data_IF_548243989147
#
_entry.id   IF_548243989147
#
_cell.length_a   1.000
_cell.length_b   1.000
_cell.length_c   1.000
_cell.angle_alpha   90.00
_cell.angle_beta   90.00
_cell.angle_gamma   90.00
#
_symmetry.space_group_name_H-M   'P 1'
#
loop_
_entity.id
_entity.type
_entity.pdbx_description
1 polymer ?
#
# COMPACT_ATOMS: atom_id res chain seq x y z
N UNK A 1 -13.08 -27.61 56.95
CA UNK A 1 -13.39 -26.49 55.98
C UNK A 1 -12.66 -25.17 56.68
N UNK A 2 -10.91 -24.81 56.36
CA UNK A 2 -10.25 -23.93 56.94
C UNK A 2 -10.06 -22.90 56.47
N UNK A 3 -11.24 -22.01 56.90
CA UNK A 3 -11.42 -20.87 56.10
C UNK A 3 -9.82 -19.89 56.57
N UNK A 4 -9.84 -19.44 55.14
CA UNK A 4 -8.74 -18.83 54.92
C UNK A 4 -8.62 -17.47 55.22
N UNK A 5 -7.97 -16.86 56.34
CA UNK A 5 -7.95 -15.69 56.58
C UNK A 5 -7.38 -14.51 55.75
N UNK A 6 -8.38 -13.88 56.30
CA UNK A 6 -9.51 -11.99 55.02
C UNK A 6 -7.78 -11.96 54.72
N UNK A 7 -6.39 -11.49 55.29
CA UNK A 7 -5.33 -11.31 55.04
C UNK A 7 -4.73 -11.89 53.90
N UNK A 8 -4.93 -13.01 53.59
CA UNK A 8 -3.96 -13.95 52.86
C UNK A 8 -5.07 -13.52 51.19
N UNK A 9 -6.00 -13.30 51.59
CA UNK A 9 -7.26 -13.28 50.06
C UNK A 9 -6.84 -12.15 49.31
N UNK A 10 -6.65 -10.87 49.54
CA UNK A 10 -6.41 -9.62 48.51
C UNK A 10 -4.95 -10.12 48.36
N UNK A 11 -3.69 -10.30 48.36
CA UNK A 11 -2.38 -10.68 47.97
C UNK A 11 -2.40 -11.95 47.02
N UNK A 12 -3.34 -12.86 47.10
CA UNK A 12 -3.30 -14.46 46.52
C UNK A 12 -4.35 -13.40 45.38
N UNK A 13 -5.48 -12.99 45.45
CA UNK A 13 -6.20 -11.99 44.55
C UNK A 13 -5.36 -10.88 43.44
N UNK A 14 -3.93 -10.41 43.97
CA UNK A 14 -3.52 -9.86 42.75
C UNK A 14 -2.58 -10.18 42.88
N UNK A 15 -1.91 -11.31 43.01
CA UNK A 15 -0.83 -11.94 42.39
C UNK A 15 -1.43 -13.02 41.08
N UNK A 16 -2.69 -13.60 41.08
CA UNK A 16 -3.37 -14.07 40.32
C UNK A 16 -3.72 -13.02 38.74
N UNK A 17 -4.27 -11.86 39.06
CA UNK A 17 -4.43 -11.22 38.36
C UNK A 17 -3.49 -10.13 37.80
N UNK A 18 -2.47 -10.51 38.42
CA UNK A 18 -1.09 -9.91 37.50
C UNK A 18 -0.48 -11.30 36.67
N UNK A 19 -0.12 -12.42 37.37
CA UNK A 19 -0.21 -13.67 36.26
C UNK A 19 -1.02 -13.64 35.11
N UNK A 20 -2.65 -13.23 35.37
CA UNK A 20 -3.06 -13.57 34.15
C UNK A 20 -3.65 -12.35 33.15
N UNK A 21 -3.12 -11.27 34.09
CA UNK A 21 -2.53 -9.90 32.72
C UNK A 21 -1.28 -10.56 31.95
N UNK A 22 -0.13 -10.71 32.39
CA UNK A 22 1.04 -11.28 31.76
C UNK A 22 1.12 -12.67 30.96
N UNK A 23 -0.12 -13.67 30.54
CA UNK A 23 -0.08 -14.37 30.05
C UNK A 23 -1.38 -13.88 28.88
N UNK A 24 -1.94 -12.89 29.09
CA UNK A 24 -2.96 -12.51 28.21
C UNK A 24 -2.58 -12.27 27.00
N UNK A 25 -2.60 -13.10 26.24
CA UNK A 25 -2.22 -12.78 24.25
C UNK A 25 -3.48 -11.94 23.60
N UNK A 26 -3.92 -10.99 24.45
CA UNK A 26 -4.57 -10.21 23.60
C UNK A 26 -5.94 -10.67 22.66
N UNK A 27 -6.12 -12.12 22.69
CA UNK A 27 -7.27 -12.60 22.08
C UNK A 27 -8.43 -12.80 22.78
N UNK A 28 -9.21 -11.63 22.98
CA UNK A 28 -10.77 -10.99 23.48
C UNK A 28 -11.59 -12.13 23.01
N UNK A 29 -12.38 -13.10 23.19
CA UNK A 29 -13.51 -13.49 22.44
C UNK A 29 -14.72 -12.68 21.88
N UNK A 30 -14.44 -11.47 22.33
CA UNK A 30 -14.95 -10.32 21.99
C UNK A 30 -14.41 -9.57 20.59
N UNK A 31 -14.64 -10.86 19.66
CA UNK A 31 -14.77 -10.52 18.10
C UNK A 31 -16.00 -10.57 17.20
N UNK A 32 -17.06 -10.00 18.23
CA UNK A 32 -17.88 -9.62 17.66
C UNK A 32 -17.94 -8.04 17.35
N UNK A 33 -17.34 -7.69 15.88
CA UNK A 33 -17.99 -7.00 14.75
C UNK A 33 -17.84 -5.42 15.15
N UNK A 34 -16.91 -4.91 15.96
CA UNK A 34 -16.87 -3.65 16.89
C UNK A 34 -16.24 -3.08 16.17
N UNK A 35 -15.09 -4.00 15.20
CA UNK A 35 -13.84 -3.09 14.40
C UNK A 35 -13.58 -4.09 13.05
N UNK A 36 -14.33 -3.86 12.00
CA UNK A 36 -13.87 -4.30 10.71
C UNK A 36 -12.84 -4.56 10.71
N UNK A 37 -12.04 -6.01 10.25
CA UNK A 37 -10.93 -6.33 9.67
C UNK A 37 -10.68 -5.72 8.86
N UNK A 38 -10.06 -5.03 8.57
CA UNK A 38 -9.02 -4.06 7.35
C UNK A 38 -8.19 -4.58 5.95
N UNK A 39 -8.73 -6.08 5.81
CA UNK A 39 -7.93 -6.90 5.16
C UNK A 39 -7.38 -5.82 4.17
N UNK A 40 -6.13 -5.49 4.04
CA UNK A 40 -5.57 -4.71 2.98
C UNK A 40 -5.36 -5.88 1.56
N UNK A 41 -6.23 -6.00 0.74
CA UNK A 41 -6.27 -6.37 -0.28
C UNK A 41 -5.35 -6.02 -1.29
N UNK A 42 -4.29 -7.02 -1.44
CA UNK A 42 -3.34 -6.08 -2.53
C UNK A 42 -3.63 -6.60 -3.99
N UNK A 43 -3.59 -5.97 -5.03
CA UNK A 43 -3.80 -6.02 -6.77
C UNK A 43 -5.35 -5.72 -7.00
N UNK A 44 -6.29 -5.35 -6.34
CA UNK A 44 -7.82 -4.49 -6.31
C UNK A 44 -7.80 -3.58 -7.28
N UNK A 45 -8.36 -3.74 -8.81
CA UNK A 45 -7.77 -2.44 -9.56
C UNK A 45 -7.64 -1.01 -9.11
N UNK A 46 -8.58 -0.84 -7.73
CA UNK A 46 -8.48 0.60 -6.98
C UNK A 46 -7.42 0.75 -6.03
N UNK A 47 -6.50 -0.62 -5.84
CA UNK A 47 -5.61 -0.08 -4.61
C UNK A 47 -4.28 0.41 -5.17
N UNK A 48 -3.56 0.90 -4.28
CA UNK A 48 -2.14 1.19 -4.80
C UNK A 48 -1.45 -0.12 -5.79
N UNK A 49 -1.37 -0.72 -4.93
CA UNK A 49 -0.34 -1.81 -5.59
C UNK A 49 -1.13 -2.38 -6.69
N UNK A 50 -2.24 -2.07 -7.60
CA UNK A 50 -2.27 -2.57 -8.51
C UNK A 50 -2.09 -2.30 -9.94
N UNK A 51 -1.44 -3.71 -10.54
CA UNK A 51 -0.74 -3.55 -11.86
C UNK A 51 -1.32 -3.23 -12.98
N UNK A 52 -2.44 -3.37 -13.16
CA UNK A 52 -3.56 -2.66 -14.14
C UNK A 52 -3.47 -1.54 -14.33
N UNK A 53 -3.69 -0.78 -12.57
CA UNK A 53 -3.26 0.19 -12.29
C UNK A 53 -2.30 1.61 -12.52
N UNK A 54 -1.02 0.82 -12.61
CA UNK A 54 0.11 1.03 -12.86
C UNK A 54 0.46 0.69 -14.59
N UNK A 55 0.23 0.09 -15.31
CA UNK A 55 -0.17 0.04 -16.99
C UNK A 55 -0.60 1.11 -17.38
N UNK A 56 -1.78 1.41 -16.91
CA UNK A 56 -2.81 2.50 -17.18
C UNK A 56 -1.87 3.64 -17.44
N UNK A 57 -1.40 4.02 -15.63
CA UNK A 57 -0.79 5.12 -15.76
C UNK A 57 0.62 5.33 -16.23
N UNK A 58 1.21 4.83 -16.30
CA UNK A 58 2.47 4.53 -17.08
C UNK A 58 2.02 5.15 -19.00
N UNK A 59 1.11 4.17 -19.38
CA UNK A 59 1.33 4.41 -20.86
C UNK A 59 0.02 6.23 -20.84
N UNK A 60 -0.66 6.52 -19.60
CA UNK A 60 -0.89 8.06 -19.92
C UNK A 60 0.29 8.67 -19.83
N UNK A 61 1.56 8.38 -19.05
CA UNK A 61 2.47 9.34 -18.72
C UNK A 61 3.19 8.97 -20.05
N UNK A 62 3.90 8.21 -20.80
CA UNK A 62 4.68 7.79 -21.90
C UNK A 62 4.01 9.04 -23.38
N UNK A 63 2.43 8.27 -22.99
CA UNK A 63 2.15 9.28 -24.11
C UNK A 63 1.89 10.40 -24.18
N UNK A 64 1.75 11.33 -22.78
CA UNK A 64 1.78 12.58 -22.53
C UNK A 64 2.89 13.30 -23.32
N UNK A 65 4.13 12.78 -22.23
CA UNK A 65 5.32 13.02 -22.35
C UNK A 65 5.77 12.79 -23.98
N UNK A 66 5.24 11.78 -24.80
CA UNK A 66 6.06 11.52 -25.95
C UNK A 66 5.06 12.73 -27.32
N UNK A 67 4.13 13.27 -26.74
CA UNK A 67 3.14 14.44 -27.41
C UNK A 67 3.84 14.89 -27.31
N UNK A 68 4.33 15.54 -26.15
CA UNK A 68 5.17 17.21 -25.79
C UNK A 68 6.28 17.07 -26.22
N UNK A 69 7.37 16.15 -26.17
CA UNK A 69 8.53 16.25 -27.29
C UNK A 69 8.44 15.50 -28.85
N UNK A 70 7.34 14.98 -29.17
CA UNK A 70 7.03 15.20 -30.41
C UNK A 70 6.39 16.97 -31.17
N UNK A 71 5.29 17.38 -30.53
CA UNK A 71 5.27 18.87 -30.52
C UNK A 71 6.55 19.40 -30.56
N UNK A 72 7.30 19.64 -29.66
CA UNK A 72 8.40 20.31 -29.34
C UNK A 72 9.47 20.38 -30.38
N UNK A 73 9.73 18.86 -31.41
CA UNK A 73 10.55 18.70 -32.08
C UNK A 73 9.88 19.36 -33.62
N UNK A 74 8.87 19.25 -33.78
CA UNK A 74 7.58 20.26 -34.73
C UNK A 74 8.08 21.55 -34.37
N UNK A 75 8.07 22.14 -33.26
CA UNK A 75 8.84 23.54 -33.72
C UNK A 75 9.88 24.11 -33.24
N UNK A 76 10.99 22.90 -33.29
CA UNK A 76 12.36 23.12 -34.01
C UNK A 76 13.05 23.10 -34.98
N UNK A 77 11.97 23.09 -36.27
CA UNK A 77 12.12 23.26 -37.47
C UNK A 77 11.30 23.29 -38.72
N UNK A 78 10.94 24.28 -39.12
CA UNK A 78 9.92 24.51 -39.94
C UNK A 78 10.77 23.95 -41.81
N UNK A 79 11.82 23.35 -41.48
CA UNK A 79 12.52 22.57 -42.93
C UNK A 79 13.40 21.40 -42.35
N UNK A 80 12.89 21.01 -41.19
CA UNK A 80 13.46 19.44 -40.64
C UNK A 80 12.94 18.75 -39.79
N UNK A 81 12.24 17.56 -40.24
CA UNK A 81 11.68 16.30 -39.28
C UNK A 81 12.13 15.84 -38.31
N UNK A 82 11.71 15.20 -37.37
CA UNK A 82 12.04 14.23 -36.41
C UNK A 82 11.45 13.04 -36.93
N UNK A 83 12.52 12.15 -37.56
CA UNK A 83 12.37 10.63 -38.19
C UNK A 83 12.99 9.51 -37.14
N UNK A 84 12.02 8.48 -36.98
CA UNK A 84 12.72 7.14 -36.12
C UNK A 84 13.12 6.35 -37.50
N UNK A 85 14.29 5.88 -37.33
CA UNK A 85 15.31 4.52 -37.76
C UNK A 85 14.73 3.34 -37.65
N UNK A 86 15.24 2.73 -38.57
CA UNK A 86 14.72 0.92 -38.35
C UNK A 86 15.59 0.78 -37.18
N UNK A 87 16.19 0.97 -36.10
CA UNK A 87 16.57 0.24 -34.60
C UNK A 87 16.29 1.65 -33.79
N UNK A 88 15.07 2.47 -33.86
CA UNK A 88 14.20 3.12 -33.07
C UNK A 88 14.87 4.41 -32.35
N UNK A 89 15.98 4.97 -33.35
CA UNK A 89 16.29 5.85 -32.86
C UNK A 89 15.83 7.43 -33.53
N UNK A 90 15.58 8.44 -32.44
CA UNK A 90 15.31 9.69 -33.22
C UNK A 90 16.11 10.54 -33.53
N UNK A 91 16.12 11.02 -34.76
CA UNK A 91 17.13 11.31 -35.67
C UNK A 91 16.98 12.41 -36.23
N UNK A 92 16.96 13.93 -36.05
CA UNK A 92 16.56 14.84 -36.82
C UNK A 92 17.20 15.11 -38.42
N UNK A 93 16.24 14.74 -39.18
CA UNK A 93 16.57 15.02 -40.74
C UNK A 93 16.11 15.83 -41.43
N UNK A 94 17.24 17.07 -41.64
CA UNK A 94 16.86 18.22 -42.68
C UNK A 94 17.39 17.58 -44.51
#
# INVERSE_FOLDING_TARGET
MTVLPRKLIVPAAAAVAIAGGLFWNGETTIDTGLISSAEARIGRPLTPMSYAGVARRTTRRAVAVGAGAAAAGAYYGSGCVQAVDAYGRVVTRC
#
